data_IF_101129224700
#
_entry.id   IF_101129224700
#
_cell.length_a   1.000
_cell.length_b   1.000
_cell.length_c   1.000
_cell.angle_alpha   90.00
_cell.angle_beta   90.00
_cell.angle_gamma   90.00
#
_symmetry.space_group_name_H-M   'P 1'
#
loop_
_entity.id
_entity.type
_entity.pdbx_description
1 polymer ?
#
# COMPACT_ATOMS: atom_id res chain seq x y z
N UNK A 1 -18.19 28.40 25.36
CA UNK A 1 -16.98 28.14 24.87
C UNK A 1 -16.34 26.77 24.64
N UNK A 2 -16.31 25.75 25.54
CA UNK A 2 -16.21 24.05 24.63
C UNK A 2 -17.40 24.33 23.03
N UNK A 3 -18.49 24.61 23.78
CA UNK A 3 -19.58 24.51 22.85
C UNK A 3 -19.15 24.86 20.94
N UNK A 4 -18.59 26.24 21.48
CA UNK A 4 -18.46 26.86 20.35
C UNK A 4 -17.00 26.36 19.22
N UNK A 5 -16.03 26.28 20.33
CA UNK A 5 -14.89 25.39 19.63
C UNK A 5 -15.32 23.89 18.70
N UNK A 6 -16.22 23.30 19.41
CA UNK A 6 -16.80 22.09 19.12
C UNK A 6 -17.74 22.62 17.43
N UNK A 7 -18.68 23.14 17.40
CA UNK A 7 -19.41 23.77 16.76
C UNK A 7 -18.28 24.16 15.08
N UNK A 8 -17.01 24.25 15.25
CA UNK A 8 -16.27 24.52 14.38
C UNK A 8 -16.11 23.50 13.06
N UNK A 9 -15.90 22.23 14.00
CA UNK A 9 -15.47 20.84 13.68
C UNK A 9 -17.12 20.36 12.78
N UNK A 10 -18.04 21.05 13.00
CA UNK A 10 -19.04 19.93 12.48
C UNK A 10 -19.44 21.33 10.73
N UNK A 11 -19.41 20.04 9.82
CA UNK A 11 -19.45 20.17 8.73
C UNK A 11 -20.95 20.08 8.49
N UNK A 12 -21.57 21.12 7.53
CA UNK A 12 -23.21 20.75 6.81
C UNK A 12 -22.97 19.80 5.47
N UNK A 13 -24.50 19.14 5.55
CA UNK A 13 -24.12 18.29 4.03
C UNK A 13 -23.36 19.30 2.98
N UNK A 14 -23.83 20.68 2.90
CA UNK A 14 -23.04 21.13 1.35
C UNK A 14 -21.26 20.97 2.02
N UNK A 15 -21.23 21.15 2.84
CA UNK A 15 -20.16 21.11 3.21
C UNK A 15 -19.27 19.98 2.71
N UNK A 16 -19.85 18.66 2.88
CA UNK A 16 -19.40 17.20 2.46
C UNK A 16 -19.34 16.94 1.25
N UNK A 17 -20.54 18.27 0.37
CA UNK A 17 -20.73 17.61 -1.23
C UNK A 17 -19.73 18.33 -1.68
N UNK A 18 -19.40 19.27 -0.99
CA UNK A 18 -18.15 20.11 -1.78
C UNK A 18 -17.02 19.53 -1.39
N UNK A 19 -16.90 18.80 -0.40
CA UNK A 19 -15.40 18.02 -0.49
C UNK A 19 -15.08 17.16 -1.17
N UNK A 20 -16.47 16.30 -1.55
CA UNK A 20 -16.82 15.12 -2.60
C UNK A 20 -16.61 15.69 -4.07
N UNK A 21 -17.03 16.69 -4.26
CA UNK A 21 -16.44 17.34 -5.70
C UNK A 21 -14.94 17.55 -5.91
N UNK A 22 -14.21 18.20 -4.27
CA UNK A 22 -12.89 18.48 -4.96
C UNK A 22 -12.23 16.98 -4.93
N UNK A 23 -12.05 16.23 -3.89
CA UNK A 23 -11.82 15.27 -4.19
C UNK A 23 -11.77 14.29 -5.53
N UNK A 24 -13.02 14.09 -5.87
CA UNK A 24 -13.30 13.59 -7.59
C UNK A 24 -12.50 14.32 -8.58
N UNK A 25 -12.37 15.85 -8.34
CA UNK A 25 -11.52 16.43 -9.22
C UNK A 25 -10.02 15.93 -9.27
N UNK A 26 -9.43 16.13 -7.82
CA UNK A 26 -8.30 15.56 -8.04
C UNK A 26 -7.97 14.17 -8.13
N UNK A 27 -8.81 13.37 -8.27
CA UNK A 27 -9.08 11.87 -8.69
C UNK A 27 -8.58 12.35 -10.25
N UNK A 28 -9.82 12.70 -10.80
CA UNK A 28 -9.06 12.83 -12.19
C UNK A 28 -8.18 13.60 -12.69
N UNK A 29 -7.65 14.46 -12.25
CA UNK A 29 -6.29 15.12 -12.45
C UNK A 29 -5.51 14.07 -12.32
N UNK A 30 -5.10 13.31 -11.35
CA UNK A 30 -4.60 12.25 -10.86
C UNK A 30 -3.99 11.32 -12.05
N UNK A 31 -5.66 11.06 -12.44
CA UNK A 31 -5.45 9.55 -14.08
C UNK A 31 -4.80 10.15 -14.85
N UNK A 32 -4.98 11.63 -15.18
CA UNK A 32 -4.02 12.25 -16.66
C UNK A 32 -2.64 12.74 -16.66
N UNK A 33 -2.48 12.10 -17.83
CA UNK A 33 -1.19 12.34 -18.43
C UNK A 33 -0.62 13.57 -17.99
N UNK A 34 -1.09 14.78 -18.43
CA UNK A 34 -1.31 16.21 -17.94
C UNK A 34 -1.12 16.35 -17.37
N UNK A 35 -1.64 16.53 -16.29
CA UNK A 35 -2.01 16.87 -14.38
C UNK A 35 -1.51 16.26 -13.96
N UNK A 36 -1.21 14.78 -13.98
CA UNK A 36 -1.00 14.01 -12.57
C UNK A 36 0.43 14.28 -12.23
N UNK A 37 1.35 15.31 -12.10
CA UNK A 37 2.29 15.60 -11.60
C UNK A 37 2.09 16.75 -10.29
N UNK A 38 1.04 17.39 -11.21
CA UNK A 38 0.50 18.64 -10.13
C UNK A 38 -0.82 18.25 -9.28
N UNK A 39 -1.26 17.09 -9.54
CA UNK A 39 -2.50 16.63 -8.60
C UNK A 39 -1.96 16.36 -7.21
N UNK A 40 -2.34 16.57 -6.24
CA UNK A 40 -2.25 16.22 -4.88
C UNK A 40 -2.24 14.51 -4.32
N UNK A 41 -3.69 14.19 -5.00
CA UNK A 41 -4.36 13.13 -5.13
C UNK A 41 -3.81 12.00 -6.36
N UNK A 42 -2.85 11.08 -6.41
CA UNK A 42 -1.97 10.71 -7.17
C UNK A 42 -2.29 9.80 -7.99
N UNK A 43 -3.15 8.50 -7.85
CA UNK A 43 -4.00 7.94 -8.78
C UNK A 43 -3.42 7.10 -9.18
N UNK A 44 -2.01 6.48 -8.55
CA UNK A 44 -0.93 5.29 -8.86
C UNK A 44 -1.51 3.98 -9.17
N UNK A 45 -1.32 3.50 -10.95
CA UNK A 45 -1.47 2.45 -11.46
C UNK A 45 -1.10 1.20 -10.51
N UNK A 46 -1.00 -0.46 -10.18
CA UNK A 46 -1.25 -0.68 -9.73
C UNK A 46 -0.68 -1.77 -10.43
N UNK A 47 -0.64 -2.18 -11.39
CA UNK A 47 -0.56 -2.85 -12.34
C UNK A 47 -1.63 -4.91 -12.00
N UNK A 48 -2.76 -4.47 -10.69
CA UNK A 48 -3.78 -5.46 -11.20
C UNK A 48 -4.84 -5.52 -11.83
N UNK A 49 -4.67 -6.26 -12.80
CA UNK A 49 -5.69 -5.77 -13.89
C UNK A 49 -7.60 -6.73 -13.88
N UNK A 50 -7.53 -7.40 -12.59
CA UNK A 50 -8.97 -8.22 -12.06
C UNK A 50 -8.83 -8.43 -10.93
N UNK A 51 -9.71 -8.55 -10.19
CA UNK A 51 -9.96 -9.48 -9.05
C UNK A 51 -9.56 -10.93 -9.07
N UNK A 52 -10.06 -11.88 -8.14
CA UNK A 52 -9.92 -13.24 -7.64
C UNK A 52 -10.69 -14.37 -9.19
N UNK A 53 -10.59 -15.12 -9.64
CA UNK A 53 -11.70 -15.98 -9.99
C UNK A 53 -12.14 -17.00 -9.29
N UNK A 54 -11.33 -17.50 -8.53
CA UNK A 54 -11.96 -18.49 -7.56
C UNK A 54 -10.74 -19.76 -7.52
N UNK A 55 -10.15 -19.56 -9.22
CA UNK A 55 -9.32 -20.58 -9.69
C UNK A 55 -7.45 -20.66 -9.35
N UNK A 56 -7.29 -19.93 -8.03
CA UNK A 56 -6.21 -19.76 -7.63
C UNK A 56 -5.86 -21.01 -6.67
N UNK A 57 -4.75 -21.38 -6.71
CA UNK A 57 -4.44 -22.54 -6.35
C UNK A 57 -3.23 -22.27 -5.80
N UNK A 58 -2.38 -22.71 -4.70
CA UNK A 58 -0.87 -23.14 -4.72
C UNK A 58 -0.93 -22.43 -2.92
N UNK A 59 0.95 -22.91 -2.75
CA UNK A 59 1.45 -21.94 -1.23
C UNK A 59 1.83 -21.09 -1.64
N UNK A 60 2.24 -19.80 -0.95
CA UNK A 60 2.15 -18.59 -1.45
C UNK A 60 3.42 -18.05 -0.47
N UNK A 61 3.63 -17.16 -0.60
CA UNK A 61 4.76 -16.47 0.74
C UNK A 61 4.15 -14.98 0.57
N UNK A 62 3.56 -14.11 1.70
CA UNK A 62 3.57 -12.80 1.47
C UNK A 62 4.07 -12.15 2.80
N UNK A 63 4.40 -11.34 2.44
CA UNK A 63 5.15 -10.13 3.49
C UNK A 63 4.56 -8.76 3.56
N UNK A 64 4.13 -8.22 4.75
CA UNK A 64 3.48 -7.05 5.13
C UNK A 64 4.21 -6.70 6.07
N UNK A 65 4.29 -4.85 5.15
CA UNK A 65 5.15 -3.87 6.07
C UNK A 65 4.55 -2.78 5.50
N UNK A 66 4.14 -2.13 6.69
CA UNK A 66 2.96 -1.25 6.35
C UNK A 66 3.03 0.04 7.82
N UNK A 67 4.10 -0.97 8.57
CA UNK A 67 4.22 0.27 10.14
C UNK A 67 5.31 -0.39 10.92
N UNK A 68 5.88 -0.43 12.18
CA UNK A 68 6.96 -1.03 13.16
C UNK A 68 6.66 -2.38 13.02
N UNK A 69 5.24 -2.90 13.02
CA UNK A 69 5.09 -4.48 12.98
C UNK A 69 5.00 -5.59 11.90
N UNK A 70 6.09 -5.75 10.94
CA UNK A 70 6.46 -6.56 10.00
C UNK A 70 6.12 -7.93 10.02
N UNK A 71 5.30 -8.81 9.01
CA UNK A 71 4.01 -10.10 9.02
C UNK A 71 4.88 -10.67 7.92
N UNK A 72 5.26 -12.19 8.06
CA UNK A 72 5.51 -12.95 6.89
C UNK A 72 4.91 -14.19 7.13
N UNK A 73 4.29 -14.46 6.09
CA UNK A 73 2.87 -15.07 6.01
C UNK A 73 3.36 -16.18 4.89
N UNK A 74 2.83 -17.57 5.60
CA UNK A 74 2.51 -18.61 4.38
C UNK A 74 1.01 -18.66 4.15
N UNK A 75 0.23 -18.34 3.01
CA UNK A 75 -0.62 -18.59 2.71
C UNK A 75 -0.81 -19.65 1.46
N UNK A 76 -1.81 -20.80 2.27
CA UNK A 76 -2.41 -21.82 1.24
C UNK A 76 -3.18 -21.56 0.84
N UNK A 77 -3.33 -21.35 -1.05
CA UNK A 77 -5.35 -21.27 -1.11
C UNK A 77 -5.24 -22.43 -2.26
N UNK A 78 -6.83 -23.46 -1.67
CA UNK A 78 -6.66 -24.35 -2.78
C UNK A 78 -8.17 -25.16 -1.99
N UNK A 79 -8.23 -26.75 -2.86
CA UNK A 79 -9.55 -27.31 -2.44
C UNK A 79 -8.98 -28.60 -1.28
N UNK A 80 -9.94 -28.28 -0.28
CA UNK A 80 -9.15 -29.37 1.23
C UNK A 80 -10.10 -30.56 0.85
N UNK A 81 -9.72 -31.90 1.89
CA UNK A 81 -9.99 -32.76 1.57
C UNK A 81 -11.44 -33.40 1.15
N UNK A 82 -12.16 -32.38 1.77
CA UNK A 82 -13.69 -32.23 1.95
C UNK A 82 -14.60 -31.47 0.77
N UNK A 83 -13.69 -31.28 -0.27
CA UNK A 83 -14.05 -30.44 -1.45
C UNK A 83 -14.62 -29.05 -1.60
N UNK A 84 -14.10 -28.39 -0.19
CA UNK A 84 -14.10 -27.25 -0.31
C UNK A 84 -12.96 -26.45 -0.40
N UNK A 85 -13.10 -24.81 -1.27
CA UNK A 85 -12.24 -23.90 -1.87
C UNK A 85 -11.82 -23.14 -0.33
N UNK A 86 -10.73 -23.30 0.33
CA UNK A 86 -10.11 -22.94 1.42
C UNK A 86 -8.36 -22.16 1.44
N UNK A 87 -8.56 -20.98 2.40
CA UNK A 87 -7.54 -20.03 2.64
C UNK A 87 -6.65 -20.63 3.80
N UNK A 88 -5.57 -21.34 3.76
CA UNK A 88 -5.13 -21.78 5.14
C UNK A 88 -3.91 -20.54 5.92
N UNK A 89 -3.74 -19.24 6.72
CA UNK A 89 -2.73 -18.44 7.06
C UNK A 89 -1.98 -18.95 7.84
N UNK A 90 -0.61 -19.07 7.66
CA UNK A 90 0.43 -18.76 9.33
C UNK A 90 1.07 -17.89 9.08
N UNK A 91 0.97 -16.96 10.17
CA UNK A 91 2.10 -15.97 9.92
C UNK A 91 2.99 -16.04 11.01
N UNK A 92 4.06 -14.91 11.75
CA UNK A 92 4.84 -14.51 12.04
C UNK A 92 4.91 -13.08 12.47
N UNK A 93 4.81 -12.41 13.26
CA UNK A 93 5.07 -10.82 13.39
C UNK A 93 6.44 -10.77 13.78
N UNK A 94 7.05 -9.59 13.30
CA UNK A 94 8.34 -9.20 13.85
C UNK A 94 8.39 -7.62 13.99
N UNK A 95 8.90 -6.95 14.92
CA UNK A 95 8.85 -5.96 15.28
C UNK A 95 10.23 -5.12 14.44
N UNK A 96 10.16 -4.09 13.90
CA UNK A 96 11.23 -3.99 12.92
C UNK A 96 11.98 -2.86 14.09
N UNK A 97 12.97 -2.74 14.25
CA UNK A 97 14.45 -1.67 15.39
C UNK A 97 14.09 -0.24 15.02
N UNK A 98 13.98 0.37 15.47
CA UNK A 98 14.23 2.01 15.12
C UNK A 98 15.13 2.24 13.96
N UNK A 99 16.31 1.93 14.64
CA UNK A 99 17.85 1.95 14.33
C UNK A 99 17.89 1.33 12.53
N UNK A 100 16.50 0.70 12.38
CA UNK A 100 16.23 -0.08 10.71
C UNK A 100 15.43 0.84 10.31
N UNK A 101 14.60 0.81 10.94
CA UNK A 101 13.54 2.54 10.02
C UNK A 101 13.84 3.47 9.76
N UNK A 102 14.93 3.65 10.25
CA UNK A 102 15.66 5.03 10.55
C UNK A 102 17.37 5.47 9.48
N UNK A 103 17.61 4.22 9.50
CA UNK A 103 19.02 3.90 8.88
C UNK A 103 19.03 4.01 7.48
N UNK A 104 19.79 2.69 6.90
CA UNK A 104 20.23 3.01 5.42
C UNK A 104 19.18 1.65 5.07
N UNK A 105 18.49 2.33 3.64
CA UNK A 105 18.11 1.02 2.95
C UNK A 105 18.17 -0.81 2.88
N UNK A 106 20.20 -1.01 2.95
CA UNK A 106 20.35 -1.55 3.50
C UNK A 106 20.14 -2.50 4.72
N UNK A 107 20.23 -1.65 5.63
CA UNK A 107 20.00 -2.39 7.06
C UNK A 107 18.24 -2.49 7.13
N UNK A 108 17.38 -2.24 6.56
CA UNK A 108 16.05 -2.51 6.88
C UNK A 108 15.57 -3.54 5.91
N UNK A 109 16.06 -3.88 4.42
CA UNK A 109 16.04 -4.77 4.11
C UNK A 109 17.25 -6.20 4.03
N UNK A 110 18.19 -6.10 5.06
CA UNK A 110 19.03 -6.95 5.56
C UNK A 110 18.20 -7.74 6.35
N UNK A 111 17.44 -6.63 7.49
CA UNK A 111 16.75 -7.03 8.56
C UNK A 111 15.52 -8.18 8.27
N UNK A 112 14.50 -7.26 6.97
CA UNK A 112 13.36 -8.12 6.59
C UNK A 112 14.10 -9.39 6.02
N UNK A 113 15.00 -9.26 5.64
CA UNK A 113 15.19 -10.99 4.56
C UNK A 113 15.64 -11.85 6.22
N UNK A 114 16.39 -11.08 7.03
CA UNK A 114 16.53 -12.03 8.41
C UNK A 114 15.04 -12.68 8.86
N UNK A 115 13.96 -12.04 8.89
CA UNK A 115 12.99 -12.08 9.33
C UNK A 115 12.57 -13.15 8.97
N UNK A 116 12.34 -13.15 7.16
CA UNK A 116 12.10 -13.97 6.31
C UNK A 116 12.97 -15.60 6.58
N UNK A 117 14.19 -15.38 6.63
CA UNK A 117 15.08 -16.74 7.13
C UNK A 117 14.52 -17.16 7.96
N UNK A 118 13.84 -16.34 9.02
CA UNK A 118 13.77 -17.21 10.57
C UNK A 118 12.11 -17.54 10.54
N UNK A 119 11.32 -17.07 9.58
CA UNK A 119 10.60 -17.94 9.54
C UNK A 119 10.10 -19.06 8.34
N UNK A 120 11.40 -18.98 7.50
CA UNK A 120 11.10 -20.25 6.78
C UNK A 120 12.10 -21.66 7.44
N UNK A 121 12.82 -21.25 8.32
CA UNK A 121 13.50 -22.17 9.36
C UNK A 121 12.58 -22.85 10.24
N UNK A 122 11.71 -22.21 10.74
CA UNK A 122 10.31 -22.72 11.75
C UNK A 122 9.51 -23.36 11.43
N UNK A 123 9.06 -23.11 9.82
CA UNK A 123 8.31 -23.90 9.16
C UNK A 123 8.78 -24.78 8.06
N UNK A 124 10.03 -25.25 7.76
CA UNK A 124 10.64 -25.73 7.60
C UNK A 124 10.53 -25.71 5.82
N UNK A 125 10.74 -24.62 5.01
CA UNK A 125 10.41 -24.55 4.10
C UNK A 125 11.84 -23.59 3.32
N UNK A 126 13.33 -23.46 3.62
CA UNK A 126 13.99 -23.24 2.90
C UNK A 126 14.55 -23.44 2.24
N UNK A 127 14.11 -25.08 1.77
CA UNK A 127 14.29 -25.52 0.62
C UNK A 127 13.29 -25.59 -0.70
N UNK A 128 12.03 -24.77 -0.47
CA UNK A 128 11.66 -24.70 -1.50
C UNK A 128 11.43 -23.01 -1.77
N UNK A 129 11.31 -22.88 -3.30
CA UNK A 129 11.10 -21.93 -3.67
C UNK A 129 9.81 -21.53 -4.27
N UNK A 130 8.80 -21.21 -3.19
CA UNK A 130 7.64 -20.47 -3.15
C UNK A 130 7.70 -19.27 -3.81
N UNK A 131 6.45 -18.54 -4.59
CA UNK A 131 6.13 -17.58 -5.06
C UNK A 131 5.70 -16.80 -3.88
N UNK A 132 6.39 -15.16 -3.76
CA UNK A 132 5.97 -14.19 -3.20
C UNK A 132 5.22 -13.10 -3.29
N UNK A 133 4.36 -12.69 -3.16
CA UNK A 133 3.74 -11.29 -3.07
C UNK A 133 4.08 -10.58 -1.45
N UNK A 134 4.84 -9.32 -2.00
CA UNK A 134 5.00 -7.99 -1.13
C UNK A 134 4.12 -7.45 -0.92
N UNK A 135 3.45 -7.11 0.24
CA UNK A 135 2.69 -6.29 0.42
C UNK A 135 3.29 -4.76 0.94
N UNK A 136 3.37 -3.79 0.79
CA UNK A 136 4.30 -2.84 1.17
C UNK A 136 3.64 -1.21 0.96
N UNK A 137 2.84 -1.07 2.30
CA UNK A 137 2.23 0.43 2.33
C UNK A 137 2.97 1.59 2.82
N UNK A 138 3.53 2.42 1.38
CA UNK A 138 4.33 3.26 0.94
C UNK A 138 3.78 4.05 -0.15
N UNK A 139 3.72 5.14 -0.63
CA UNK A 139 3.34 5.39 -2.04
C UNK A 139 4.98 5.15 -3.23
N UNK A 140 4.59 4.44 -3.54
CA UNK A 140 5.15 3.54 -4.58
C UNK A 140 4.85 3.78 -6.03
N UNK A 141 5.75 4.30 -7.13
CA UNK A 141 5.62 4.20 -8.69
C UNK A 141 5.49 3.14 -9.20
N UNK A 142 4.49 2.17 -9.72
CA UNK A 142 4.80 0.66 -10.35
C UNK A 142 5.14 1.16 -11.99
N UNK A 143 6.15 0.48 -12.43
CA UNK A 143 6.57 0.28 -13.77
C UNK A 143 6.12 -1.24 -13.93
N UNK A 144 6.20 -2.30 -13.34
CA UNK A 144 5.50 -3.37 -13.47
C UNK A 144 4.44 -4.44 -12.13
N UNK A 145 4.20 -5.02 -12.38
CA UNK A 145 3.73 -5.74 -11.06
C UNK A 145 5.00 -5.87 -10.26
N UNK A 146 5.94 -6.56 -10.28
CA UNK A 146 6.84 -6.92 -9.66
C UNK A 146 8.30 -6.35 -9.32
N UNK A 147 7.81 -4.50 -10.13
CA UNK A 147 8.75 -3.71 -9.98
C UNK A 147 8.13 -2.02 -9.67
N UNK A 148 8.51 -1.57 -8.47
CA UNK A 148 7.93 -0.26 -7.55
C UNK A 148 9.06 0.64 -7.29
N UNK A 149 9.20 1.99 -7.68
CA UNK A 149 9.88 3.20 -7.16
C UNK A 149 9.17 3.30 -6.00
N UNK A 150 9.89 3.30 -5.13
CA UNK A 150 9.29 4.18 -4.12
C UNK A 150 9.73 5.85 -3.68
N UNK A 151 8.65 6.46 -4.00
CA UNK A 151 8.35 7.80 -4.20
C UNK A 151 8.93 8.50 -2.90
N UNK A 152 7.88 8.01 -1.78
CA UNK A 152 8.81 9.20 -0.61
C UNK A 152 8.12 8.33 1.09
N UNK A 153 9.06 8.25 2.20
CA UNK A 153 8.67 7.46 3.35
C UNK A 153 7.18 8.39 3.76
N UNK A 154 6.42 7.42 4.55
CA UNK A 154 5.98 7.81 5.28
C UNK A 154 5.97 7.17 6.90
N UNK A 155 4.71 7.33 7.85
CA UNK A 155 4.56 6.53 8.87
C UNK A 155 5.79 6.66 9.68
N UNK A 156 6.88 7.59 9.84
CA UNK A 156 7.83 7.39 10.61
C UNK A 156 8.86 6.33 10.18
N UNK A 157 9.27 5.95 9.09
CA UNK A 157 10.23 5.22 8.14
C UNK A 157 10.70 6.59 7.47
N UNK A 158 12.28 6.23 7.03
CA UNK A 158 13.59 7.36 7.05
C UNK A 158 14.36 6.80 6.02
N UNK A 159 14.57 5.63 6.37
CA UNK A 159 15.69 4.49 5.84
C UNK A 159 16.07 5.14 4.18
N UNK A 160 17.62 5.56 4.74
CA UNK A 160 18.33 6.24 3.22
C UNK A 160 18.82 5.30 2.39
N UNK A 161 18.36 5.98 1.22
CA UNK A 161 18.38 5.12 -0.25
C UNK A 161 17.76 4.13 -0.90
N UNK A 162 16.48 3.79 -0.09
CA UNK A 162 15.11 3.91 -0.28
C UNK A 162 14.66 4.64 -1.57
N UNK A 163 14.11 5.50 -1.22
CA UNK A 163 13.49 6.69 -1.94
C UNK A 163 14.00 6.55 -3.40
N UNK A 164 13.25 6.69 -4.53
CA UNK A 164 13.65 6.99 -5.93
C UNK A 164 14.11 5.42 -6.15
N UNK A 165 13.96 4.35 -5.34
CA UNK A 165 14.83 3.02 -5.67
C UNK A 165 14.06 2.11 -6.04
N UNK A 166 14.00 0.93 -7.01
CA UNK A 166 13.50 -0.10 -6.97
C UNK A 166 13.08 -1.27 -5.79
N UNK A 167 12.27 -1.11 -4.65
CA UNK A 167 11.80 -1.51 -3.24
C UNK A 167 11.41 -3.32 -3.94
N UNK A 168 11.42 -4.13 -5.03
CA UNK A 168 11.56 -5.28 -4.92
C UNK A 168 13.66 -5.30 -5.14
N UNK A 169 13.82 -4.62 -6.16
CA UNK A 169 15.01 -5.08 -6.25
C UNK A 169 16.44 -4.82 -4.94
N UNK A 170 16.28 -3.80 -4.15
CA UNK A 170 16.43 -3.92 -3.00
C UNK A 170 16.11 -5.46 -2.24
N UNK A 171 14.96 -5.71 -1.72
CA UNK A 171 14.53 -7.24 -0.88
C UNK A 171 15.31 -8.35 -1.85
N UNK A 172 15.42 -7.92 -2.84
CA UNK A 172 15.79 -9.41 -3.94
C UNK A 172 17.42 -9.12 -3.96
N UNK A 173 18.63 -7.98 -3.77
CA UNK A 173 19.61 -7.88 -3.00
C UNK A 173 19.91 -8.09 -2.08
N UNK A 174 18.77 -8.07 -0.64
CA UNK A 174 19.22 -8.40 0.60
C UNK A 174 19.29 -10.08 0.40
N UNK A 175 18.35 -10.42 -0.26
CA UNK A 175 18.27 -12.11 -0.28
C UNK A 175 19.19 -12.74 -0.72
N UNK A 176 19.92 -12.39 -1.27
CA UNK A 176 21.12 -12.41 -2.29
C UNK A 176 22.16 -12.41 -1.57
N UNK A 177 22.31 -11.16 -0.66
CA UNK A 177 23.61 -11.32 0.23
C UNK A 177 23.36 -11.90 1.13
N UNK A 178 22.56 -12.34 1.51
CA UNK A 178 22.17 -13.67 3.07
C UNK A 178 22.76 -14.88 2.13
N UNK A 179 21.98 -15.24 0.69
CA UNK A 179 22.34 -16.54 0.13
C UNK A 179 22.01 -17.82 0.86
N UNK A 180 20.78 -17.91 2.46
CA UNK A 180 21.15 -19.41 2.95
C UNK A 180 19.60 -19.56 2.43
N UNK A 181 18.58 -18.75 1.28
CA UNK A 181 17.50 -19.23 0.77
C UNK A 181 17.28 -18.56 -0.14
N UNK A 182 16.27 -18.85 -1.16
CA UNK A 182 16.07 -18.69 -2.54
C UNK A 182 14.39 -18.35 -2.48
N UNK A 183 13.79 -16.90 -2.99
CA UNK A 183 12.72 -16.58 -3.21
C UNK A 183 12.23 -16.28 -5.11
N UNK A 184 11.10 -16.08 -5.17
CA UNK A 184 10.71 -15.51 -6.23
C UNK A 184 9.77 -14.17 -5.97
N UNK A 185 9.91 -12.99 -6.12
CA UNK A 185 9.49 -12.20 -5.70
C UNK A 185 8.50 -11.83 -6.90
N UNK A 186 7.17 -11.99 -7.02
CA UNK A 186 6.02 -12.09 -8.11
C UNK A 186 5.25 -10.68 -8.39
N UNK A 187 5.25 -9.93 -7.31
CA UNK A 187 4.24 -8.91 -6.93
C UNK A 187 4.82 -8.35 -5.90
N UNK A 188 4.50 -6.84 -5.96
CA UNK A 188 4.21 -5.68 -4.75
C UNK A 188 2.92 -5.25 -4.90
N UNK A 189 2.29 -4.77 -4.14
CA UNK A 189 1.43 -4.46 -3.84
C UNK A 189 1.32 -3.12 -2.55
N UNK A 190 0.19 -2.38 -2.79
CA UNK A 190 -0.54 -1.74 -1.58
C UNK A 190 -1.14 -2.24 -0.28
N UNK A 191 -0.88 -2.21 0.59
CA UNK A 191 -2.23 -2.47 1.69
C UNK A 191 -3.94 -2.28 1.27
N UNK A 192 -3.90 -1.34 0.64
CA UNK A 192 -5.69 -0.99 0.08
C UNK A 192 -6.10 -2.11 -0.57
N UNK A 193 -4.63 -2.23 -1.94
CA UNK A 193 -5.22 -3.95 -2.48
C UNK A 193 -5.00 -4.47 -2.09
N UNK A 194 -4.26 -5.28 -1.25
CA UNK A 194 -4.08 -6.42 -0.75
C UNK A 194 -5.61 -6.70 0.12
N UNK A 195 -5.64 -6.06 0.44
CA UNK A 195 -7.48 -5.30 1.59
C UNK A 195 -8.83 -5.66 0.76
N UNK A 196 -8.72 -5.01 -0.71
CA UNK A 196 -9.83 -5.23 -1.50
C UNK A 196 -9.58 -6.67 -1.99
N UNK A 197 -8.64 -7.15 -2.19
CA UNK A 197 -8.12 -8.84 -2.54
C UNK A 197 -8.94 -10.00 -1.75
N UNK A 198 -8.62 -9.23 -0.54
CA UNK A 198 -8.71 -9.94 0.34
C UNK A 198 -10.53 -10.28 0.96
N UNK A 199 -10.64 -9.19 0.56
CA UNK A 199 -12.30 -8.80 0.90
C UNK A 199 -12.91 -9.75 0.06
N UNK A 200 -12.37 -9.59 -1.48
CA UNK A 200 -13.23 -10.97 -2.58
C UNK A 200 -13.66 -11.68 -2.45
N UNK A 201 -12.58 -12.81 -1.69
CA UNK A 201 -13.01 -13.74 -1.55
C UNK A 201 -14.34 -13.81 -0.31
N UNK A 202 -14.76 -13.09 0.47
CA UNK A 202 -16.30 -13.08 1.09
C UNK A 202 -16.82 -12.45 0.10
N UNK A 203 -17.18 -11.45 -0.74
CA UNK A 203 -17.84 -10.85 -1.11
C UNK A 203 -17.20 -10.47 -3.26
N UNK A 204 -18.02 -11.33 -4.18
CA UNK A 204 -17.48 -11.11 -4.91
C UNK A 204 -17.96 -9.74 -5.75
N UNK A 205 -18.35 -8.89 -4.92
CA UNK A 205 -18.32 -7.69 -5.67
C UNK A 205 -17.54 -6.36 -5.42
N UNK A 206 -16.64 -6.60 -4.27
CA UNK A 206 -15.81 -5.66 -3.77
C UNK A 206 -14.72 -5.10 -4.92
N UNK A 207 -14.90 -4.12 -4.89
CA UNK A 207 -14.24 -3.02 -5.99
C UNK A 207 -13.37 -2.00 -5.23
N UNK A 208 -13.25 -2.14 -4.29
CA UNK A 208 -12.87 -0.84 -3.41
C UNK A 208 -12.26 -1.24 -2.11
N UNK A 209 -10.99 -1.29 -1.51
CA UNK A 209 -10.26 -1.11 -1.07
C UNK A 209 -9.74 -0.41 0.29
N UNK A 210 -10.35 -0.13 1.80
CA UNK A 210 -10.11 0.94 2.19
C UNK A 210 -9.02 0.62 3.67
N UNK A 211 -8.20 1.92 4.13
CA UNK A 211 -7.32 1.47 5.51
C UNK A 211 -7.85 2.83 5.98
N UNK A 212 -8.19 2.43 7.36
CA UNK A 212 -8.68 3.44 8.48
C UNK A 212 -7.47 3.19 9.61
N UNK A 213 -6.37 3.32 10.02
CA UNK A 213 -5.59 3.24 10.85
C UNK A 213 -4.38 4.22 11.05
N UNK A 214 -3.35 3.58 10.86
CA UNK A 214 -2.12 4.59 11.31
C UNK A 214 -2.09 5.60 10.15
N UNK A 215 -2.49 5.30 9.03
CA UNK A 215 -2.88 6.24 7.83
C UNK A 215 -4.19 6.27 7.39
N UNK A 216 -4.65 6.80 6.44
CA UNK A 216 -6.20 6.84 5.59
C UNK A 216 -5.76 6.80 4.08
N UNK A 217 -5.99 5.45 3.65
CA UNK A 217 -5.69 5.14 1.98
C UNK A 217 -6.27 4.41 1.18
N UNK A 218 -7.29 4.72 0.21
CA UNK A 218 -7.88 3.86 -0.69
C UNK A 218 -7.44 3.48 -1.58
N UNK A 219 -8.44 2.05 -2.69
CA UNK A 219 -8.02 2.06 -3.97
C UNK A 219 -9.23 1.53 -4.11
N UNK A 220 -9.07 1.53 -6.02
CA UNK A 220 -10.91 0.97 -6.01
C UNK A 220 -10.58 0.20 -7.97
N UNK A 221 -11.13 -0.43 -8.13
CA UNK A 221 -10.81 -0.89 -9.44
C UNK A 221 -11.61 0.33 -10.73
N UNK A 222 -10.79 0.89 -11.56
CA UNK A 222 -11.15 1.74 -12.61
C UNK A 222 -10.73 1.24 -13.87
N UNK A 223 -11.57 1.96 -14.98
CA UNK A 223 -11.60 1.43 -16.37
C UNK A 223 -10.50 2.13 -17.06
N UNK A 224 -9.82 1.27 -17.66
CA UNK A 224 -8.29 1.39 -18.16
C UNK A 224 -8.13 2.29 -19.09
N UNK A 225 -9.10 2.87 -19.68
CA UNK A 225 -9.71 3.74 -20.93
C UNK A 225 -9.28 5.12 -20.54
N UNK A 226 -9.54 5.28 -18.48
CA UNK A 226 -9.53 6.74 -17.90
C UNK A 226 -8.21 6.48 -17.62
N UNK A 227 -7.09 5.44 -17.26
CA UNK A 227 -5.67 5.55 -16.41
C UNK A 227 -4.81 5.52 -17.32
N UNK A 228 -4.79 7.03 -18.51
CA UNK A 228 -4.00 7.40 -19.06
C UNK A 228 -2.47 7.77 -18.71
N UNK A 229 -1.97 7.36 -17.60
CA UNK A 229 -0.61 6.84 -16.93
C UNK A 229 -0.18 5.47 -17.43
N UNK A 230 -1.03 4.22 -18.29
CA UNK A 230 -0.45 3.30 -18.80
C UNK A 230 -1.14 3.15 -20.06
N UNK A 231 -0.50 2.14 -21.10
CA UNK A 231 -0.76 2.29 -21.97
C UNK A 231 -1.82 0.74 -22.04
N UNK A 232 -3.09 1.18 -22.97
CA UNK A 232 -4.24 0.28 -22.91
C UNK A 232 -5.28 0.45 -22.80
N UNK A 233 -6.84 0.52 -23.40
CA UNK A 233 -7.65 1.12 -22.77
C UNK A 233 -9.07 -0.42 -22.45
N UNK A 234 -8.52 -1.15 -22.74
CA UNK A 234 -9.22 -2.44 -22.28
C UNK A 234 -9.19 -3.15 -21.21
N UNK A 235 -10.09 -3.11 -20.24
CA UNK A 235 -10.13 -4.08 -18.80
C UNK A 235 -10.47 -2.92 -18.27
N UNK A 236 -10.37 -3.37 -16.90
CA UNK A 236 -9.93 -2.74 -15.88
C UNK A 236 -8.49 -2.67 -14.80
N UNK A 237 -8.37 -1.68 -14.07
CA UNK A 237 -6.51 -1.92 -13.45
C UNK A 237 -7.27 -0.97 -11.82
N UNK A 238 -6.65 -2.09 -10.89
CA UNK A 238 -7.02 -1.72 -9.49
C UNK A 238 -5.86 0.16 -9.05
N UNK A 239 -6.43 0.97 -8.73
CA UNK A 239 -5.73 2.41 -8.45
C UNK A 239 -5.45 2.39 -7.39
N UNK A 240 -4.82 2.56 -6.62
CA UNK A 240 -3.99 3.61 -5.72
C UNK A 240 -4.19 4.93 -5.44
N UNK A 241 -5.45 5.05 -4.63
CA UNK A 241 -5.59 6.58 -4.65
C UNK A 241 -4.43 7.64 -4.34
N UNK A 242 -3.86 6.83 -2.96
CA UNK A 242 -2.75 7.16 -1.93
C UNK A 242 -3.69 9.09 -1.70
N UNK A 243 -5.01 8.85 -1.27
CA UNK A 243 -6.05 10.03 -0.84
C UNK A 243 -5.59 10.73 0.23
N UNK A 244 -4.87 10.55 0.95
CA UNK A 244 -4.01 10.98 2.49
C UNK A 244 -3.23 12.46 1.61
N UNK A 245 -2.92 12.50 0.72
CA UNK A 245 -2.61 14.06 0.10
C UNK A 245 -3.44 15.09 -0.38
N UNK A 246 -4.56 14.41 -0.17
CA UNK A 246 -5.86 15.79 -0.45
C UNK A 246 -5.58 16.68 0.84
N UNK A 247 -5.75 17.89 -0.33
CA UNK A 247 -5.32 19.31 0.70
C UNK A 247 -4.46 19.69 1.38
N UNK A 248 -3.45 18.63 0.60
CA UNK A 248 -1.69 19.40 0.17
C UNK A 248 -1.46 20.58 -0.87
N UNK A 249 -2.38 21.13 -1.31
CA UNK A 249 -2.06 22.42 -2.40
C UNK A 249 -3.32 22.88 -1.84
N UNK A 250 -3.81 23.02 -0.85
CA UNK A 250 -4.55 24.17 -0.12
C UNK A 250 -6.10 23.69 -0.39
N UNK A 251 -6.18 22.68 -1.48
CA UNK A 251 -8.46 21.84 -1.68
C UNK A 251 -9.11 22.17 -0.19
N UNK A 252 -8.67 22.09 1.09
CA UNK A 252 -9.37 22.08 2.02
C UNK A 252 -9.13 23.00 2.96
N UNK A 253 -8.05 24.21 2.11
CA UNK A 253 -7.65 25.53 3.87
C UNK A 253 -9.12 26.14 4.26
N UNK A 254 -10.45 26.32 3.34
CA UNK A 254 -11.53 26.82 4.14
C UNK A 254 -12.56 26.06 5.30
N UNK A 255 -11.66 24.93 5.21
CA UNK A 255 -11.84 23.37 6.14
C UNK A 255 -11.13 23.12 7.35
N UNK A 256 -9.71 23.71 7.23
CA UNK A 256 -8.87 23.80 8.28
C UNK A 256 -8.90 24.56 9.63
N UNK A 257 -9.03 24.23 10.74
CA UNK A 257 -8.68 24.58 11.74
C UNK A 257 -7.24 25.14 12.57
N UNK A 258 -7.21 26.25 13.68
CA UNK A 258 -6.36 26.45 13.77
C UNK A 258 -5.88 25.17 14.38
N UNK A 259 -6.46 24.56 15.05
CA UNK A 259 -6.02 23.00 15.84
C UNK A 259 -5.08 21.84 14.78
N UNK A 260 -5.94 22.01 13.20
CA UNK A 260 -4.82 21.19 12.18
C UNK A 260 -3.86 21.97 11.95
N UNK A 261 -3.87 23.18 11.66
CA UNK A 261 -2.19 23.79 11.20
C UNK A 261 -1.34 23.38 12.56
N UNK A 262 -1.86 23.47 13.83
CA UNK A 262 -0.61 23.21 14.78
C UNK A 262 -0.20 21.71 14.91
N UNK A 263 -1.42 21.11 14.48
CA UNK A 263 -0.53 19.71 14.27
C UNK A 263 0.21 19.42 12.86
N UNK A 264 -0.09 19.92 12.05
CA UNK A 264 0.42 19.75 10.96
C UNK A 264 2.37 20.18 11.25
N UNK A 265 2.26 21.41 11.50
CA UNK A 265 3.69 22.54 11.93
C UNK A 265 4.59 21.62 12.76
N UNK A 266 3.86 20.92 13.74
CA UNK A 266 4.93 19.88 14.62
C UNK A 266 4.58 18.44 14.41
N UNK A 267 4.34 18.27 12.87
CA UNK A 267 4.40 16.99 12.54
C UNK A 267 5.44 16.85 12.23
N UNK A 268 5.93 15.12 11.77
CA UNK A 268 7.16 14.68 10.53
C UNK A 268 7.28 15.16 9.09
N UNK A 269 6.10 15.66 9.04
CA UNK A 269 5.99 16.02 7.91
C UNK A 269 5.00 17.14 7.19
N UNK A 270 5.43 18.34 8.11
CA UNK A 270 4.98 19.70 7.33
C UNK A 270 4.63 19.96 6.22
N UNK A 271 3.28 20.12 6.03
CA UNK A 271 2.52 20.16 4.64
C UNK A 271 2.14 19.46 4.09
N UNK A 272 2.18 17.98 4.63
CA UNK A 272 1.83 16.99 4.02
C UNK A 272 0.68 16.22 4.62
N UNK A 273 -0.43 15.63 3.85
CA UNK A 273 -1.25 14.13 4.62
C UNK A 273 -1.70 14.54 5.68
N UNK A 274 -2.51 15.70 5.85
CA UNK A 274 -2.82 16.11 7.06
C UNK A 274 -4.62 15.56 7.16
#
# INVERSE_FOLDING_TARGET
MVDQILSEFLLSKEDLEEVMRRIRREMERGLRVETHDEASVKMLPTYVRSTPEGSEVGDFLALDLGGTNFRVMLVKVGEDEERGWKVETKHHMYSIPEDAMTGTAEMLFDYIASCISDFLDKHNLKHKKLPLGFTFSFPVRHEDLDKGILLNWTKGFKASGAEGNNVVGLLRDAIKRRGDFEMDVVAMVNDTVATMISCYYEDRSCEVGMIVGTGCNACYMEEMRKVELVEGEEGKMCVNTEWGAFGDNGELEDFRLEYDRVIDETSLNPGRQL
#
